data_IF_330332997800
#
_entry.id   IF_330332997800
#
_cell.length_a   1.000
_cell.length_b   1.000
_cell.length_c   1.000
_cell.angle_alpha   90.00
_cell.angle_beta   90.00
_cell.angle_gamma   90.00
#
_symmetry.space_group_name_H-M   'P 1'
#
loop_
_entity.id
_entity.type
_entity.pdbx_description
1 polymer ?
#
# COMPACT_ATOMS: atom_id res chain seq x y z
N UNK A 1 -10.61 -31.98 -8.46
CA UNK A 1 -11.11 -30.52 -8.11
C UNK A 1 -9.56 -29.71 -8.32
N UNK A 2 -9.42 -28.88 -8.88
CA UNK A 2 -7.73 -28.07 -9.24
C UNK A 2 -7.90 -27.56 -7.43
N UNK A 3 -6.60 -28.15 -7.49
CA UNK A 3 -5.75 -28.03 -6.06
C UNK A 3 -5.58 -26.60 -6.44
N UNK A 4 -5.34 -25.45 -5.37
CA UNK A 4 -4.91 -24.42 -5.32
C UNK A 4 -3.58 -24.06 -4.63
N UNK A 5 -3.21 -25.33 -4.28
CA UNK A 5 -1.81 -25.99 -2.74
C UNK A 5 -1.07 -24.89 -3.36
N UNK A 6 0.12 -24.12 -2.55
CA UNK A 6 1.26 -23.15 -2.65
C UNK A 6 0.89 -22.44 -3.99
N UNK A 7 -0.33 -21.92 -4.40
CA UNK A 7 -0.56 -20.31 -5.05
C UNK A 7 -0.90 -19.47 -4.33
N UNK A 8 -0.26 -18.56 -3.89
CA UNK A 8 -0.62 -16.79 -3.32
C UNK A 8 -0.87 -16.08 -4.15
N UNK A 9 -2.36 -15.91 -4.57
CA UNK A 9 -2.67 -14.14 -5.04
C UNK A 9 -2.20 -13.13 -3.95
N UNK A 10 -1.68 -12.05 -4.33
CA UNK A 10 -1.26 -11.27 -3.73
C UNK A 10 -2.33 -9.67 -4.47
N UNK A 11 -3.15 -8.90 -3.89
CA UNK A 11 -3.90 -7.83 -4.43
C UNK A 11 -3.66 -6.30 -3.85
N UNK A 12 -3.30 -5.67 -4.82
CA UNK A 12 -3.83 -3.91 -4.47
C UNK A 12 -5.00 -4.38 -4.25
N UNK A 13 -5.59 -3.18 -3.50
CA UNK A 13 -7.07 -3.03 -3.40
C UNK A 13 -7.31 -1.60 -3.99
N UNK A 14 -7.06 -0.31 -3.97
CA UNK A 14 -7.99 0.64 -4.51
C UNK A 14 -7.56 0.66 -5.76
N UNK A 15 -8.87 0.79 -6.98
CA UNK A 15 -8.57 0.31 -8.63
C UNK A 15 -7.86 -1.17 -8.74
N UNK A 16 -8.15 -1.81 -7.97
CA UNK A 16 -7.48 -3.42 -8.19
C UNK A 16 -8.77 -3.89 -7.76
N UNK A 17 -8.72 -4.12 -6.86
CA UNK A 17 -10.21 -5.04 -5.70
C UNK A 17 -11.10 -4.26 -5.29
N UNK A 18 -10.81 -3.37 -5.26
CA UNK A 18 -12.26 -2.04 -4.67
C UNK A 18 -12.41 -0.59 -6.03
N UNK A 19 -13.65 -0.66 -6.34
CA UNK A 19 -13.44 0.07 -7.32
C UNK A 19 -13.32 2.02 -7.09
N UNK A 20 -13.32 2.69 -7.46
CA UNK A 20 -13.50 4.36 -6.74
C UNK A 20 -14.75 4.46 -6.37
N UNK A 21 -14.83 4.74 -4.91
CA UNK A 21 -15.52 4.60 -4.41
C UNK A 21 -16.69 4.15 -4.24
N UNK A 22 -16.54 2.90 -4.40
CA UNK A 22 -17.35 1.33 -4.30
C UNK A 22 -16.64 0.59 -3.35
N UNK A 23 -17.44 -0.51 -3.58
CA UNK A 23 -16.86 -2.16 -2.42
C UNK A 23 -16.75 -3.40 -3.47
N UNK A 24 -16.03 -4.19 -2.63
CA UNK A 24 -15.49 -5.56 -3.51
C UNK A 24 -16.77 -6.26 -3.53
N UNK A 25 -16.70 -6.48 -5.00
CA UNK A 25 -17.53 -7.11 -5.60
C UNK A 25 -18.35 -8.54 -5.12
N UNK A 26 -19.40 -8.84 -4.78
CA UNK A 26 -19.80 -10.99 -4.61
C UNK A 26 -19.27 -11.15 -5.65
N UNK A 27 -19.11 -11.18 -6.82
CA UNK A 27 -18.36 -12.03 -7.40
C UNK A 27 -16.81 -12.67 -7.32
N UNK A 28 -16.20 -11.23 -6.69
CA UNK A 28 -14.63 -11.57 -6.24
C UNK A 28 -14.65 -11.96 -4.97
N UNK A 29 -15.80 -11.73 -4.13
CA UNK A 29 -16.05 -12.38 -2.47
C UNK A 29 -15.72 -14.29 -2.76
N UNK A 30 -16.66 -14.53 -3.44
CA UNK A 30 -16.52 -15.64 -4.06
C UNK A 30 -15.88 -16.62 -4.73
N UNK A 31 -15.16 -15.59 -5.54
CA UNK A 31 -13.92 -16.14 -6.18
C UNK A 31 -12.99 -17.00 -5.06
N UNK A 32 -12.69 -15.78 -4.71
CA UNK A 32 -12.01 -15.54 -3.42
C UNK A 32 -11.95 -16.84 -2.66
N UNK A 33 -13.32 -16.77 -2.20
CA UNK A 33 -13.21 -18.22 -0.84
C UNK A 33 -13.28 -19.48 -1.81
N UNK A 34 -14.34 -19.45 -2.93
CA UNK A 34 -13.66 -20.86 -3.66
C UNK A 34 -12.23 -20.88 -3.80
N UNK A 35 -11.13 -19.96 -3.80
CA UNK A 35 -9.86 -19.91 -3.86
C UNK A 35 -9.30 -20.92 -2.69
N UNK A 36 -9.64 -20.25 -1.48
CA UNK A 36 -9.19 -20.27 -0.42
C UNK A 36 -9.93 -21.82 0.23
N UNK A 37 -10.85 -21.85 -0.08
CA UNK A 37 -11.66 -23.21 0.08
C UNK A 37 -10.92 -24.31 -0.65
N UNK A 38 -10.07 -24.17 -2.20
CA UNK A 38 -9.18 -25.24 -2.82
C UNK A 38 -7.90 -25.13 -2.00
N UNK A 39 -7.54 -24.61 -0.86
CA UNK A 39 -6.29 -24.78 -0.55
C UNK A 39 -5.07 -23.16 -0.96
N UNK A 40 -5.95 -22.43 -1.61
CA UNK A 40 -4.84 -21.04 -1.91
C UNK A 40 -4.78 -20.00 -0.87
N UNK A 41 -3.96 -19.46 -1.22
CA UNK A 41 -3.74 -18.01 -0.06
C UNK A 41 -3.73 -17.14 -0.77
N UNK A 42 -4.31 -15.96 -0.06
CA UNK A 42 -4.80 -14.98 -0.29
C UNK A 42 -4.14 -13.38 0.34
N UNK A 43 -4.08 -12.65 -0.21
CA UNK A 43 -3.36 -11.11 0.84
C UNK A 43 -3.63 -10.17 0.18
N UNK A 44 -3.37 -9.11 0.81
CA UNK A 44 -3.56 -7.99 0.08
C UNK A 44 -2.42 -6.79 -0.23
N UNK A 45 -1.44 -6.42 -0.70
CA UNK A 45 -0.67 -4.96 -0.97
C UNK A 45 -1.08 -3.83 -0.98
N UNK A 46 -1.07 -2.42 0.18
CA UNK A 46 -2.07 -1.45 -0.10
C UNK A 46 -1.27 -0.57 0.78
N UNK A 47 -1.10 1.03 -0.05
CA UNK A 47 -1.05 2.01 0.99
C UNK A 47 -1.31 2.67 2.25
N UNK A 48 -2.82 1.73 2.48
CA UNK A 48 -3.51 1.85 3.72
C UNK A 48 -2.45 1.18 5.12
N UNK A 49 -3.63 1.21 5.82
CA UNK A 49 -3.41 0.92 7.42
C UNK A 49 -3.85 -0.21 7.82
N UNK A 50 -3.28 -1.22 8.50
CA UNK A 50 -4.33 -1.99 8.55
C UNK A 50 -5.75 -2.12 9.10
N UNK A 51 -6.09 -1.07 10.09
CA UNK A 51 -7.10 -0.48 10.69
C UNK A 51 -8.14 0.34 9.10
N UNK A 52 -7.55 1.16 8.27
CA UNK A 52 -8.20 1.96 7.19
C UNK A 52 -8.28 0.47 6.12
N UNK A 53 -7.63 -0.50 6.23
CA UNK A 53 -8.12 -1.84 5.24
C UNK A 53 -9.25 -2.86 5.93
N UNK A 54 -9.15 -2.71 7.19
CA UNK A 54 -10.23 -3.70 7.97
C UNK A 54 -11.76 -4.26 7.67
N UNK A 55 -12.05 -2.79 7.64
CA UNK A 55 -13.66 -2.44 7.52
C UNK A 55 -13.82 -2.88 5.65
N UNK A 56 -12.90 -3.12 4.70
CA UNK A 56 -13.18 -3.31 3.42
C UNK A 56 -12.85 -5.29 3.66
N UNK A 57 -12.35 -5.26 3.80
CA UNK A 57 -11.39 -7.23 3.65
C UNK A 57 -12.02 -8.08 4.37
N UNK A 58 -13.15 -7.43 5.81
CA UNK A 58 -13.66 -8.28 6.37
C UNK A 58 -14.31 -9.93 5.93
N UNK A 59 -14.76 -9.70 4.79
CA UNK A 59 -15.27 -10.87 4.19
C UNK A 59 -14.52 -11.37 3.38
N UNK A 60 -13.63 -11.06 2.95
CA UNK A 60 -12.23 -11.96 2.69
C UNK A 60 -11.65 -12.71 3.08
N UNK A 61 -11.37 -13.85 2.56
CA UNK A 61 -10.69 -14.95 3.19
C UNK A 61 -8.88 -14.71 3.32
N UNK A 62 -8.58 -13.90 3.65
CA UNK A 62 -6.90 -13.31 3.97
C UNK A 62 -6.44 -14.25 4.82
N UNK A 63 -5.33 -15.14 4.50
CA UNK A 63 -4.79 -15.95 4.89
C UNK A 63 -3.20 -16.25 5.04
N UNK A 64 -3.15 -15.70 4.19
CA UNK A 64 -1.38 -14.88 4.29
C UNK A 64 -0.95 -13.48 4.74
N UNK A 65 0.15 -12.98 4.62
CA UNK A 65 1.06 -11.89 5.15
C UNK A 65 0.24 -10.94 4.35
N UNK A 66 0.12 -9.64 4.74
CA UNK A 66 -0.30 -8.46 3.78
C UNK A 66 0.36 -7.65 4.14
N UNK A 67 1.32 -6.82 2.94
CA UNK A 67 1.85 -5.96 3.17
C UNK A 67 0.61 -4.63 3.43
N UNK A 68 1.58 -3.31 3.71
CA UNK A 68 0.94 -2.50 4.40
C UNK A 68 1.57 -1.15 4.17
N UNK A 69 1.12 0.18 4.18
CA UNK A 69 1.82 1.16 3.74
C UNK A 69 2.78 1.01 2.62
N UNK A 70 2.36 0.45 1.98
CA UNK A 70 3.14 0.49 0.23
C UNK A 70 4.83 -0.07 0.45
N UNK A 71 4.90 -1.22 1.15
CA UNK A 71 5.58 -2.29 2.06
C UNK A 71 6.49 -1.71 3.09
N UNK A 72 6.04 -0.58 4.34
CA UNK A 72 6.32 -0.64 5.08
C UNK A 72 6.57 -0.96 6.34
N UNK A 73 5.04 -2.37 6.38
CA UNK A 73 4.62 -3.27 7.28
C UNK A 73 3.85 -4.69 6.30
N UNK A 74 4.46 -5.75 7.39
CA UNK A 74 4.24 -7.21 6.82
C UNK A 74 3.08 -7.46 7.62
N UNK A 75 2.66 -7.43 7.90
CA UNK A 75 1.01 -8.09 8.91
C UNK A 75 0.31 -9.20 8.59
N UNK A 76 0.14 -10.12 9.82
CA UNK A 76 -0.48 -11.56 9.44
C UNK A 76 -1.66 -11.11 10.14
N UNK A 77 -2.93 -11.23 9.37
CA UNK A 77 -3.95 -11.01 10.27
C UNK A 77 -4.88 -12.26 10.78
N UNK A 78 -4.15 -13.37 10.29
CA UNK A 78 -4.47 -14.24 11.56
C UNK A 78 -4.12 -14.82 12.66
N UNK A 79 -3.04 -14.41 13.17
CA UNK A 79 -1.86 -13.65 14.08
C UNK A 79 -2.48 -13.15 14.73
N UNK A 80 -2.50 -11.59 14.23
CA UNK A 80 -2.73 -10.15 14.38
C UNK A 80 -1.55 -9.65 14.97
N UNK A 81 -0.65 -10.01 14.47
CA UNK A 81 1.14 -9.66 14.10
C UNK A 81 1.37 -8.83 13.42
N UNK A 82 2.58 -7.94 13.62
CA UNK A 82 3.69 -7.73 12.96
C UNK A 82 5.01 -8.43 12.56
N UNK A 83 4.88 -9.16 11.67
CA UNK A 83 6.11 -9.03 11.42
C UNK A 83 7.14 -8.66 10.67
N UNK A 84 7.31 -7.84 9.89
CA UNK A 84 8.62 -6.80 9.46
C UNK A 84 7.51 -5.67 9.53
N UNK A 85 8.50 -4.84 9.44
CA UNK A 85 8.75 -2.90 9.19
C UNK A 85 9.80 -2.42 9.22
N UNK A 86 9.93 -1.59 8.07
CA UNK A 86 10.84 -0.64 7.80
C UNK A 86 10.64 0.91 8.05
N UNK A 87 10.86 1.21 8.91
CA UNK A 87 10.48 2.60 9.74
C UNK A 87 11.76 3.79 8.50
N UNK A 88 11.12 4.91 8.62
CA UNK A 88 11.84 5.99 7.62
C UNK A 88 13.00 6.58 7.79
N UNK A 89 13.12 6.40 9.33
CA UNK A 89 14.10 6.72 9.94
C UNK A 89 15.31 6.63 9.92
N UNK A 90 16.49 7.66 9.72
CA UNK A 90 17.92 7.01 9.59
C UNK A 90 18.57 7.34 11.09
N UNK A 91 19.45 6.38 11.22
CA UNK A 91 19.82 5.71 12.80
C UNK A 91 20.80 6.95 13.31
N UNK A 92 21.11 8.16 12.07
CA UNK A 92 22.26 9.43 11.98
C UNK A 92 21.51 10.60 13.01
N UNK A 93 20.80 10.72 11.71
CA UNK A 93 19.97 12.04 12.25
C UNK A 93 18.31 12.02 12.29
N UNK A 94 17.89 11.78 13.16
CA UNK A 94 16.61 11.87 14.44
C UNK A 94 15.55 13.26 13.59
N UNK A 95 16.34 14.44 13.58
CA UNK A 95 15.54 15.23 12.86
C UNK A 95 15.25 15.74 11.84
N UNK A 96 15.70 15.13 11.40
CA UNK A 96 15.42 15.25 9.57
C UNK A 96 13.80 15.38 9.06
N UNK A 97 13.28 14.27 9.86
CA UNK A 97 11.89 13.95 8.75
C UNK A 97 11.24 15.25 9.90
N UNK A 98 11.26 15.86 10.68
CA UNK A 98 10.49 16.38 12.12
C UNK A 98 10.83 18.19 11.45
N UNK A 99 11.83 18.43 10.86
CA UNK A 99 12.52 19.74 9.93
C UNK A 99 12.20 19.48 8.73
N UNK A 100 11.63 18.71 7.80
CA UNK A 100 11.13 18.27 7.02
C UNK A 100 9.49 18.76 6.77
N UNK A 101 8.83 18.08 7.34
CA UNK A 101 7.20 18.78 8.24
C UNK A 101 7.57 20.11 8.71
N UNK A 102 7.89 20.37 9.11
CA UNK A 102 8.09 21.94 9.07
C UNK A 102 8.31 23.23 7.85
N UNK A 103 9.54 22.33 7.46
CA UNK A 103 9.65 23.12 6.35
C UNK A 103 8.63 23.28 4.62
N UNK A 104 7.85 21.84 5.19
CA UNK A 104 6.61 21.72 3.85
C UNK A 104 5.71 22.91 4.50
N UNK A 105 5.15 22.64 5.57
CA UNK A 105 4.24 23.56 6.18
C UNK A 105 4.38 24.70 5.68
N UNK A 106 5.68 25.78 6.68
CA UNK A 106 6.05 26.75 5.97
C UNK A 106 5.99 27.24 4.36
N UNK A 107 6.61 26.14 3.34
CA UNK A 107 6.40 26.53 2.03
C UNK A 107 5.00 26.90 1.49
N UNK A 108 4.34 25.83 1.94
CA UNK A 108 2.87 25.47 1.54
C UNK A 108 1.68 25.18 2.91
N UNK A 109 1.61 26.24 3.33
CA UNK A 109 0.54 26.72 4.80
C UNK A 109 -0.58 25.74 4.28
N UNK A 110 -1.21 25.33 3.28
CA UNK A 110 -2.60 24.92 2.96
C UNK A 110 -2.30 23.51 2.99
N UNK A 111 -1.41 22.92 3.19
CA UNK A 111 -0.87 21.19 2.75
C UNK A 111 -1.48 20.86 4.43
N UNK A 112 -2.08 19.69 4.14
CA UNK A 112 -1.77 18.49 5.13
C UNK A 112 -0.38 17.60 5.21
N UNK A 113 0.39 17.50 6.44
CA UNK A 113 1.07 16.60 7.02
C UNK A 113 0.62 15.30 7.88
N UNK A 114 0.43 14.41 7.12
CA UNK A 114 0.40 12.58 8.43
C UNK A 114 1.65 12.17 8.41
N UNK A 115 1.97 11.89 9.34
CA UNK A 115 3.06 10.33 9.87
C UNK A 115 2.31 9.90 10.70
N UNK A 116 2.72 8.46 9.70
CA UNK A 116 2.06 6.90 10.43
C UNK A 116 3.28 6.06 10.69
N UNK A 117 2.56 5.93 12.46
CA UNK A 117 3.38 5.06 12.79
C UNK A 117 2.52 3.41 12.85
N UNK A 118 3.33 2.12 13.50
CA UNK A 118 2.24 1.05 13.68
C UNK A 118 0.96 1.14 14.60
N UNK A 119 0.76 2.48 15.17
CA UNK A 119 -0.83 2.21 16.39
C UNK A 119 -1.19 3.73 15.69
N UNK A 120 -0.34 4.82 15.19
CA UNK A 120 -1.32 6.46 15.30
C UNK A 120 -1.04 6.97 14.11
N UNK A 121 -2.03 7.31 13.43
CA UNK A 121 -1.60 8.80 12.86
C UNK A 121 -1.66 9.86 13.11
N UNK A 122 -0.13 10.89 12.99
CA UNK A 122 -0.11 12.32 13.50
C UNK A 122 -0.34 13.07 12.48
N UNK A 123 -1.26 14.28 12.70
CA UNK A 123 -1.66 15.37 11.59
C UNK A 123 -1.49 16.62 12.30
N UNK A 124 -0.82 17.09 11.31
CA UNK A 124 -0.56 18.58 11.45
C UNK A 124 -0.77 19.22 10.46
N UNK A 125 -1.49 20.12 10.47
CA UNK A 125 -2.20 21.28 9.25
C UNK A 125 -3.36 21.90 10.37
N UNK A 126 -3.54 23.20 9.50
CA UNK A 126 -4.70 23.91 9.65
C UNK A 126 -6.00 23.22 9.77
N UNK A 127 -6.71 22.44 10.39
CA UNK A 127 -7.73 21.21 10.40
C UNK A 127 -8.94 21.96 8.97
N UNK A 128 -9.18 22.97 8.32
CA UNK A 128 -9.99 23.12 6.98
C UNK A 128 -9.06 22.73 6.12
N UNK A 129 -7.90 22.02 6.42
CA UNK A 129 -7.11 21.60 5.06
C UNK A 129 -6.48 20.29 5.36
N UNK A 130 -7.44 19.57 6.24
CA UNK A 130 -7.21 18.20 6.48
C UNK A 130 -7.19 17.06 4.95
N UNK A 131 -6.51 16.14 5.09
CA UNK A 131 -7.17 14.94 4.17
C UNK A 131 -8.66 14.74 4.39
N UNK A 132 -9.32 14.83 3.39
CA UNK A 132 -10.76 14.72 3.64
C UNK A 132 -11.14 12.99 3.97
N UNK A 133 -10.52 12.19 3.33
CA UNK A 133 -10.70 10.88 4.01
C UNK A 133 -9.94 10.45 6.05
N UNK A 134 -9.59 11.39 6.33
CA UNK A 134 -9.50 11.18 8.05
C UNK A 134 -10.48 10.85 8.84
N UNK A 135 -11.61 11.11 8.61
CA UNK A 135 -12.87 11.00 9.03
C UNK A 135 -13.53 9.97 9.10
N UNK A 136 -13.27 9.40 7.91
CA UNK A 136 -13.70 7.59 7.27
C UNK A 136 -12.42 6.93 7.21
N UNK A 137 -11.75 6.70 6.67
CA UNK A 137 -10.21 5.50 7.21
C UNK A 137 -9.59 5.72 7.90
N UNK A 138 -9.21 6.98 8.87
CA UNK A 138 -8.26 6.63 9.95
C UNK A 138 -9.20 6.80 11.13
N UNK A 139 -9.79 6.32 12.32
CA UNK A 139 -10.33 6.67 13.44
C UNK A 139 -9.38 6.59 14.70
N UNK A 140 -8.04 6.60 14.51
CA UNK A 140 -6.71 6.50 15.35
C UNK A 140 -5.70 7.79 15.27
N UNK A 141 -6.31 9.03 14.09
CA UNK A 141 -5.45 9.70 13.68
C UNK A 141 -5.49 11.08 15.20
N UNK A 142 -4.60 11.91 15.59
CA UNK A 142 -4.62 13.03 16.22
C UNK A 142 -3.64 14.23 16.04
N UNK A 143 -4.56 15.51 15.83
CA UNK A 143 -3.72 16.64 15.66
C UNK A 143 -2.49 16.78 16.59
N UNK A 144 -1.65 17.32 16.00
CA UNK A 144 -0.42 17.55 16.85
C UNK A 144 0.67 18.83 16.56
N UNK A 145 0.72 19.57 17.37
CA UNK A 145 2.22 20.60 17.00
C UNK A 145 3.18 20.36 16.08
N UNK A 146 4.23 20.75 15.29
CA UNK A 146 5.26 20.07 15.25
C UNK A 146 6.26 19.63 16.19
N UNK A 147 6.15 20.45 17.43
CA UNK A 147 7.11 20.15 18.88
C UNK A 147 6.64 18.65 18.99
N UNK A 148 5.52 18.61 19.15
CA UNK A 148 4.45 17.27 19.29
C UNK A 148 5.29 16.40 18.62
N UNK A 149 4.68 16.47 17.29
CA UNK A 149 5.43 15.77 16.49
C UNK A 149 7.16 15.45 16.42
N UNK A 150 7.71 16.27 16.86
CA UNK A 150 9.14 15.84 16.92
C UNK A 150 9.26 14.85 18.08
N UNK A 151 8.22 15.00 19.43
CA UNK A 151 8.78 14.08 20.18
C UNK A 151 8.33 12.78 20.22
N UNK A 152 7.83 12.66 19.00
CA UNK A 152 7.04 10.57 18.71
C UNK A 152 8.55 10.70 17.83
N UNK A 153 9.28 10.88 17.44
CA UNK A 153 10.62 10.29 17.25
C UNK A 153 10.75 8.64 18.01
N UNK A 154 10.43 8.82 19.25
CA UNK A 154 10.61 7.62 19.50
C UNK A 154 9.88 6.22 19.15
N UNK A 155 8.57 6.45 18.43
CA UNK A 155 7.80 5.54 18.02
C UNK A 155 8.78 5.14 16.62
N UNK A 156 8.87 4.57 15.97
CA UNK A 156 9.02 4.12 14.60
C UNK A 156 8.30 4.59 12.99
N UNK A 157 8.66 5.69 12.73
CA UNK A 157 7.50 6.11 11.52
C UNK A 157 7.45 5.46 9.85
N UNK A 158 6.54 4.60 10.10
CA UNK A 158 6.13 3.56 8.73
C UNK A 158 6.17 4.91 7.82
N UNK A 159 5.34 5.66 7.51
CA UNK A 159 4.97 6.84 6.31
C UNK A 159 4.95 7.78 6.62
N UNK A 160 5.52 9.07 5.86
CA UNK A 160 4.95 10.54 5.63
C UNK A 160 4.38 10.89 4.51
N UNK A 161 3.63 11.02 5.08
CA UNK A 161 2.40 11.71 3.69
C UNK A 161 2.02 12.95 3.55
N UNK A 162 1.85 13.53 2.42
CA UNK A 162 1.33 15.11 2.37
C UNK A 162 0.22 14.71 1.14
N UNK A 163 -1.23 15.17 1.79
CA UNK A 163 -2.20 15.63 1.25
C UNK A 163 -2.22 17.55 1.00
N UNK A 164 -2.28 17.75 -0.50
CA UNK A 164 -2.20 19.04 -1.33
C UNK A 164 -2.76 19.25 -2.72
N UNK A 165 -3.27 20.62 -3.28
CA UNK A 165 -3.26 20.27 -4.65
C UNK A 165 -2.35 19.58 -5.73
N UNK A 166 -2.10 19.34 -6.73
CA UNK A 166 -1.29 18.89 -7.69
C UNK A 166 -0.22 19.44 -7.54
N UNK A 167 -0.47 20.82 -8.52
CA UNK A 167 0.49 22.25 -8.52
C UNK A 167 1.79 22.00 -6.96
N UNK A 168 1.24 22.09 -5.55
CA UNK A 168 1.57 21.87 -4.28
C UNK A 168 2.95 20.30 -4.86
N UNK A 169 2.04 19.46 -4.95
CA UNK A 169 2.97 18.49 -4.91
C UNK A 169 3.99 18.75 -5.52
N UNK A 170 3.75 19.02 -6.60
CA UNK A 170 4.99 19.41 -7.93
C UNK A 170 6.35 19.87 -7.33
N UNK A 171 6.19 21.11 -6.54
CA UNK A 171 6.67 22.00 -5.86
C UNK A 171 7.40 20.92 -4.45
N UNK A 172 6.86 20.33 -3.69
CA UNK A 172 7.32 19.40 -2.92
C UNK A 172 8.11 18.97 -3.24
N UNK A 173 7.93 17.81 -4.61
CA UNK A 173 9.03 16.84 -4.92
C UNK A 173 10.22 17.56 -4.96
N UNK A 174 10.27 18.57 -5.44
CA UNK A 174 11.42 19.46 -5.75
C UNK A 174 12.10 19.96 -4.17
N UNK A 175 11.02 20.63 -3.46
CA UNK A 175 11.69 20.57 -1.37
C UNK A 175 12.39 19.76 -1.25
N UNK A 176 11.86 18.70 -1.78
CA UNK A 176 12.30 16.83 -0.71
C UNK A 176 13.86 16.26 -1.08
N UNK A 177 13.91 16.65 -2.74
CA UNK A 177 15.31 16.99 -3.35
C UNK A 177 15.83 17.63 -2.99
N UNK A 178 16.13 19.18 -2.54
CA UNK A 178 16.64 20.16 -2.31
C UNK A 178 16.93 19.61 -0.95
N UNK A 179 16.05 19.33 -0.12
CA UNK A 179 15.95 18.94 1.35
C UNK A 179 17.11 17.50 1.75
N UNK A 180 16.85 17.06 0.84
CA UNK A 180 18.11 15.58 0.85
C UNK A 180 17.12 14.48 1.50
N UNK A 181 15.92 14.50 1.17
CA UNK A 181 14.77 13.74 1.58
C UNK A 181 14.43 12.50 0.31
N UNK A 182 14.90 12.75 -0.65
CA UNK A 182 15.32 11.96 -1.92
C UNK A 182 16.36 10.69 -1.73
N UNK A 183 17.36 10.80 -0.90
CA UNK A 183 18.40 9.69 -0.72
C UNK A 183 17.81 9.14 0.47
N UNK A 184 16.85 9.36 1.78
CA UNK A 184 16.96 8.26 2.79
C UNK A 184 15.37 8.25 2.27
N UNK A 185 14.37 8.36 0.94
CA UNK A 185 13.28 7.92 0.51
C UNK A 185 13.25 7.62 -0.68
N UNK A 186 12.30 6.95 -0.39
CA UNK A 186 10.96 6.28 -1.96
C UNK A 186 9.94 7.29 -2.10
N UNK A 187 9.66 7.51 -2.62
CA UNK A 187 8.28 8.56 -2.81
C UNK A 187 7.68 7.99 -4.09
N UNK A 188 6.52 8.68 -4.20
CA UNK A 188 5.35 8.14 -4.88
C UNK A 188 3.89 8.79 -4.83
N UNK A 189 3.88 9.34 -6.07
CA UNK A 189 2.05 9.49 -5.74
C UNK A 189 1.28 8.60 -5.84
N UNK A 190 0.60 8.24 -4.78
CA UNK A 190 -0.44 7.25 -4.76
C UNK A 190 -2.09 7.69 -5.55
N UNK A 191 -2.15 9.60 -5.39
CA UNK A 191 -3.38 9.94 -6.12
C UNK A 191 -3.24 11.40 -6.62
N UNK A 192 -3.74 11.76 -7.36
CA UNK A 192 -3.35 12.95 -7.82
C UNK A 192 -2.55 14.50 -6.55
N UNK A 193 -3.67 14.19 -5.63
CA UNK A 193 -3.11 15.11 -4.30
C UNK A 193 -2.40 14.35 -3.36
N UNK A 194 -2.12 13.23 -3.17
CA UNK A 194 -1.29 12.54 -2.74
C UNK A 194 -0.18 11.92 -2.59
N UNK A 195 0.84 12.95 -2.16
CA UNK A 195 2.68 12.48 -2.22
C UNK A 195 2.94 11.89 -0.58
N UNK A 196 3.36 10.18 -1.29
CA UNK A 196 3.86 9.43 -0.03
C UNK A 196 5.78 9.19 -0.25
N UNK A 197 5.85 9.39 1.07
CA UNK A 197 7.26 8.78 1.23
C UNK A 197 7.19 7.35 2.96
N UNK A 198 8.21 6.30 1.49
CA UNK A 198 8.61 5.24 2.67
C UNK A 198 9.90 5.48 2.64
N UNK A 199 11.04 4.15 3.69
CA UNK A 199 11.97 4.39 3.65
C UNK A 199 12.64 3.38 2.43
N UNK A 200 14.01 4.29 1.95
CA UNK A 200 14.68 4.04 0.97
C UNK A 200 14.65 2.21 0.51
N UNK A 201 14.67 2.31 -0.56
CA UNK A 201 14.59 0.81 -0.67
C UNK A 201 13.10 -0.05 -0.74
N UNK A 202 12.23 0.46 0.26
CA UNK A 202 11.08 0.18 0.25
C UNK A 202 10.15 0.36 -0.54
N UNK A 203 8.86 -1.09 -0.98
CA UNK A 203 7.88 -0.58 -2.22
C UNK A 203 7.66 -2.19 -1.73
N UNK A 204 5.95 -2.31 -2.08
CA UNK A 204 5.27 -2.96 -2.25
C UNK A 204 6.02 -4.33 -2.53
N UNK A 205 6.89 -4.52 -3.46
CA UNK A 205 7.80 -5.35 -4.21
C UNK A 205 8.95 -6.00 -3.51
N UNK A 206 9.69 -5.06 -2.78
CA UNK A 206 10.90 -5.16 -1.68
C UNK A 206 10.24 -5.98 -0.95
N UNK A 207 9.13 -5.77 -0.05
CA UNK A 207 8.41 -6.57 1.16
C UNK A 207 7.76 -7.39 0.80
N UNK A 208 7.29 -7.93 -0.87
CA UNK A 208 7.38 -9.25 -1.29
C UNK A 208 7.81 -10.34 -1.36
N UNK A 209 9.42 -9.45 -2.04
CA UNK A 209 10.69 -10.25 -1.82
C UNK A 209 11.25 -10.88 -0.51
N UNK A 210 10.98 -10.27 0.10
CA UNK A 210 10.95 -10.44 1.53
C UNK A 210 10.22 -12.13 1.73
N UNK A 211 8.24 -11.73 1.88
CA UNK A 211 7.41 -12.51 1.90
C UNK A 211 8.17 -13.74 1.56
N UNK A 212 8.42 -13.77 0.35
CA UNK A 212 9.20 -15.29 -0.46
C UNK A 212 9.96 -16.07 0.21
N UNK A 213 11.16 -15.32 0.93
CA UNK A 213 12.03 -15.50 1.52
C UNK A 213 11.98 -16.30 2.95
N UNK A 214 10.45 -16.49 3.44
CA UNK A 214 9.82 -16.88 4.73
C UNK A 214 9.70 -18.59 4.61
N UNK A 215 10.12 -19.19 5.14
CA UNK A 215 10.08 -20.66 4.69
C UNK A 215 8.59 -21.12 4.66
N UNK A 216 7.63 -20.30 4.80
CA UNK A 216 6.44 -20.86 4.66
C UNK A 216 5.58 -20.61 2.97
N UNK A 217 6.83 -19.23 2.73
CA UNK A 217 5.82 -19.26 1.14
C UNK A 217 6.84 -19.02 -0.01
N UNK A 218 8.36 -19.30 0.31
CA UNK A 218 9.24 -19.80 -0.78
C UNK A 218 9.07 -20.42 -1.86
N UNK A 219 8.36 -21.20 -1.91
CA UNK A 219 7.72 -22.86 -2.98
C UNK A 219 6.22 -22.17 -3.44
N UNK A 220 5.77 -21.11 -2.86
CA UNK A 220 4.51 -20.53 -3.79
C UNK A 220 4.82 -20.48 -4.43
N UNK A 221 3.92 -20.11 -5.74
CA UNK A 221 3.50 -19.67 -7.08
C UNK A 221 2.91 -18.40 -6.52
N UNK A 222 3.58 -17.35 -6.93
CA UNK A 222 2.68 -15.70 -6.42
C UNK A 222 2.02 -15.05 -7.51
N UNK A 223 0.99 -14.91 -7.58
CA UNK A 223 0.27 -14.34 -8.48
C UNK A 223 0.33 -12.26 -7.66
N UNK A 224 0.27 -11.70 -8.34
CA UNK A 224 0.23 -10.59 -7.98
C UNK A 224 -1.05 -9.70 -9.00
N UNK A 225 -1.44 -8.62 -8.52
CA UNK A 225 -2.13 -7.76 -8.88
C UNK A 225 -2.35 -6.31 -8.40
N UNK A 226 -2.49 -5.40 -9.30
CA UNK A 226 -2.00 -4.23 -9.16
C UNK A 226 -2.84 -3.08 -10.42
N UNK A 227 -2.80 -1.86 -10.32
CA UNK A 227 -3.43 -1.02 -11.17
C UNK A 227 -2.80 0.57 -11.55
N UNK A 228 -1.39 0.81 -9.92
CA UNK A 228 -1.28 2.00 -10.52
C UNK A 228 0.52 1.89 -10.12
N UNK A 229 1.33 2.71 -10.39
CA UNK A 229 2.68 2.84 -10.29
C UNK A 229 3.79 2.20 -9.04
N UNK A 230 2.79 2.46 -7.94
CA UNK A 230 3.45 1.39 -6.72
C UNK A 230 3.22 0.14 -6.49
N UNK A 231 2.91 -0.64 -7.56
CA UNK A 231 2.58 -1.88 -7.96
C UNK A 231 3.76 -2.25 -8.76
N UNK A 232 4.11 -1.38 -9.31
CA UNK A 232 5.03 -2.00 -10.30
C UNK A 232 6.26 -2.97 -10.45
N UNK A 233 6.64 -2.97 -9.03
CA UNK A 233 7.60 -3.22 -8.71
C UNK A 233 7.17 -5.05 -8.27
N UNK A 234 6.34 -5.11 -7.34
CA UNK A 234 5.65 -5.85 -6.97
C UNK A 234 4.74 -7.11 -7.81
N UNK A 235 4.35 -6.48 -9.01
CA UNK A 235 3.63 -6.72 -10.69
C UNK A 235 5.09 -7.62 -11.15
N UNK A 236 5.93 -7.19 -11.43
CA UNK A 236 7.71 -8.02 -12.07
C UNK A 236 8.30 -8.61 -11.25
N UNK A 237 8.14 -8.66 -9.48
CA UNK A 237 8.83 -9.72 -9.60
C UNK A 237 8.09 -10.70 -8.53
N UNK A 238 6.25 -10.78 -8.93
CA UNK A 238 5.53 -12.36 -8.65
C UNK A 238 5.61 -12.77 -10.16
N UNK A 239 5.36 -14.00 -9.91
CA UNK A 239 5.42 -15.21 -10.64
C UNK A 239 4.77 -14.88 -12.07
N UNK A 240 3.39 -14.32 -11.90
CA UNK A 240 2.56 -13.74 -12.79
C UNK A 240 2.50 -12.43 -12.20
N UNK A 241 2.44 -11.41 -12.86
CA UNK A 241 1.72 -9.68 -12.53
C UNK A 241 1.15 -9.70 -13.63
N UNK A 242 -0.17 -9.38 -12.48
CA UNK A 242 -1.70 -9.06 -13.69
C UNK A 242 -1.82 -7.60 -13.23
N UNK A 243 -2.14 -6.73 -14.17
CA UNK A 243 -2.60 -5.15 -13.93
C UNK A 243 -4.29 -5.40 -14.88
N UNK A 244 -5.03 -4.58 -13.43
CA UNK A 244 -6.17 -3.99 -14.09
C UNK A 244 -6.64 -3.52 -15.44
N UNK A 245 -7.55 -3.80 -16.13
CA UNK A 245 -7.99 -2.98 -17.32
C UNK A 245 -8.02 -1.55 -17.03
N UNK A 246 -8.00 -0.62 -15.80
CA UNK A 246 -8.08 0.47 -15.92
C UNK A 246 -6.30 0.63 -15.46
N UNK A 247 -5.71 -0.16 -15.38
CA UNK A 247 -4.57 0.51 -14.58
C UNK A 247 -3.67 1.55 -15.79
N UNK A 248 -2.81 2.62 -15.01
CA UNK A 248 -1.67 2.84 -15.88
C UNK A 248 -1.08 2.32 -16.37
N UNK A 249 -0.88 2.90 -17.97
CA UNK A 249 0.20 2.47 -19.05
C UNK A 249 1.13 1.55 -18.85
N UNK A 250 2.42 2.20 -17.96
CA UNK A 250 3.28 1.74 -17.08
C UNK A 250 3.10 0.56 -16.01
N UNK A 251 2.26 0.71 -15.35
CA UNK A 251 1.90 -0.81 -14.79
C UNK A 251 1.63 -2.07 -15.78
N UNK A 252 0.55 -1.79 -16.74
CA UNK A 252 0.00 -2.61 -17.56
C UNK A 252 1.71 -3.31 -18.51
N UNK A 253 2.52 -2.42 -18.46
CA UNK A 253 3.87 -2.63 -19.26
C UNK A 253 4.22 -3.68 -18.13
N UNK A 254 4.55 -3.45 -17.10
CA UNK A 254 5.58 -3.73 -15.63
C UNK A 254 4.57 -5.50 -15.58
N UNK A 255 3.19 -5.34 -15.79
CA UNK A 255 2.72 -6.85 -15.09
C UNK A 255 2.58 -7.83 -16.18
N UNK A 256 2.96 -7.70 -17.33
CA UNK A 256 3.26 -8.81 -18.57
C UNK A 256 1.39 -9.47 -19.21
N UNK A 257 0.61 -9.59 -17.98
CA UNK A 257 -0.67 -9.92 -18.20
C UNK A 257 -1.62 -8.41 -17.99
N UNK A 258 -2.94 -7.73 -18.46
CA UNK A 258 -4.06 -6.86 -18.56
C UNK A 258 -4.82 -7.80 -18.12
N UNK A 259 -5.51 -7.91 -17.41
CA UNK A 259 -7.07 -8.43 -16.94
C UNK A 259 -7.99 -7.47 -16.97
N UNK A 260 -9.28 -7.81 -16.71
CA UNK A 260 -10.45 -7.03 -17.05
C UNK A 260 -9.95 -5.85 -16.39
N UNK A 261 -11.14 -4.89 -15.94
CA UNK A 261 -11.59 -3.53 -15.37
C UNK A 261 -12.04 -3.95 -14.02
N UNK A 262 -11.81 -3.49 -12.69
CA UNK A 262 -11.42 -3.95 -11.52
C UNK A 262 -13.48 -3.45 -11.34
N UNK A 263 -14.36 -2.89 -12.40
CA UNK A 263 -15.59 -2.78 -12.01
C UNK A 263 -16.10 -4.32 -13.00
N UNK A 264 -15.26 -5.33 -13.34
CA UNK A 264 -15.80 -6.64 -13.91
C UNK A 264 -14.95 -7.68 -13.42
N UNK A 265 -14.89 -7.37 -12.12
CA UNK A 265 -14.35 -8.57 -10.99
C UNK A 265 -13.18 -8.97 -10.93
N UNK A 266 -12.18 -8.71 -11.19
CA UNK A 266 -10.81 -9.09 -11.38
C UNK A 266 -10.66 -10.35 -10.71
N UNK A 267 -10.52 -10.43 -9.62
CA UNK A 267 -10.19 -11.54 -8.77
C UNK A 267 -10.93 -12.98 -9.32
N UNK A 268 -12.34 -12.80 -9.85
CA UNK A 268 -12.60 -13.84 -10.37
C UNK A 268 -12.32 -13.88 -11.76
N UNK A 269 -12.18 -12.74 -12.64
CA UNK A 269 -11.41 -13.34 -14.27
C UNK A 269 -9.75 -13.75 -13.38
N UNK A 270 -8.88 -13.18 -12.84
CA UNK A 270 -7.85 -14.17 -12.46
C UNK A 270 -8.10 -15.76 -11.88
N UNK A 271 -8.84 -16.00 -11.27
CA UNK A 271 -9.27 -17.27 -11.30
C UNK A 271 -9.12 -18.20 -12.62
N UNK A 272 -10.17 -17.75 -13.37
CA UNK A 272 -10.95 -18.36 -14.53
C UNK A 272 -9.63 -18.27 -15.53
N UNK A 273 -8.92 -17.75 -15.54
CA UNK A 273 -8.24 -17.11 -17.10
C UNK A 273 -6.70 -17.45 -16.68
N UNK A 274 -6.21 -17.38 -15.22
CA UNK A 274 -4.98 -16.92 -15.45
C UNK A 274 -4.45 -18.65 -14.43
N UNK A 275 -5.24 -19.13 -14.08
CA UNK A 275 -5.69 -19.71 -12.66
C UNK A 275 -6.00 -21.20 -13.35
N UNK A 276 -7.18 -21.12 -13.55
CA UNK A 276 -8.28 -22.10 -14.38
C UNK A 276 -8.00 -22.75 -15.69
N UNK A 277 -7.71 -21.45 -16.19
CA UNK A 277 -7.23 -21.91 -18.02
C UNK A 277 -6.08 -22.16 -18.29
N UNK A 278 -4.96 -22.07 -17.17
CA UNK A 278 -3.94 -22.71 -17.97
C UNK A 278 -3.64 -24.73 -18.22
N UNK A 279 -4.74 -24.78 -17.35
CA UNK A 279 -4.86 -26.23 -17.80
C UNK A 279 -5.84 -27.11 -18.72
N UNK A 280 -6.01 -26.08 -19.33
CA UNK A 280 -6.37 -26.35 -20.82
C UNK A 280 -5.42 -26.74 -22.03
#
# INVERSE_FOLDING_TARGET
MSSYEKTLIISDLDGTLIPRGGVISEENKKALQRFAAGGGRFAIATGRTPEAAASYVRELPINAPSIFFNGSMLYDWTKKEILATRPLLPAEDKTIWPRFAAEVLSSFPHACVEVYTAENCYVVSDEKYDDPRLPFEYYRYKHCSLDELADTEKTPWLKFFVCAEPAVLHRLERLAKDFGIGQLSNSFYSEANYYEFVAAGVSKGTMLAELRRMPEWKDCRIIAAGDYLNDNEMLALADIGVASGNAHPDTKTAAGITGCAVEDHLMAWILEHVIDGVEA
#
